data_IF_468029715722
#
_entry.id   IF_468029715722
#
_cell.length_a   1.000
_cell.length_b   1.000
_cell.length_c   1.000
_cell.angle_alpha   90.00
_cell.angle_beta   90.00
_cell.angle_gamma   90.00
#
_symmetry.space_group_name_H-M   'P 1'
#
loop_
_entity.id
_entity.type
_entity.pdbx_description
1 polymer ?
#
# COMPACT_ATOMS: atom_id res chain seq x y z
N UNK A 1 0.16 -7.41 29.70
CA UNK A 1 -0.17 -8.33 28.29
C UNK A 1 0.16 -7.06 26.76
N UNK A 2 0.89 -6.83 26.38
CA UNK A 2 1.20 -5.48 25.47
C UNK A 2 0.84 -6.55 23.90
N UNK A 3 -0.23 -5.10 23.90
CA UNK A 3 -0.89 -5.53 22.28
C UNK A 3 -0.30 -5.20 21.16
N UNK A 4 0.10 -5.87 20.41
CA UNK A 4 0.86 -5.50 19.13
C UNK A 4 -0.02 -4.92 18.55
N UNK A 5 0.64 -3.66 17.47
CA UNK A 5 -0.39 -3.10 16.26
C UNK A 5 0.65 -3.09 15.28
N UNK A 6 0.19 -4.03 14.08
CA UNK A 6 0.42 -4.36 13.22
C UNK A 6 -0.17 -3.78 11.17
N UNK A 7 0.95 -2.93 10.93
CA UNK A 7 0.58 -1.95 10.14
C UNK A 7 1.22 -2.69 8.41
N UNK A 8 0.27 -2.93 7.60
CA UNK A 8 0.39 -3.44 6.31
C UNK A 8 0.89 -2.73 5.78
N UNK A 9 1.86 -2.64 4.93
CA UNK A 9 2.45 -1.11 4.17
C UNK A 9 2.58 -1.84 2.76
N UNK A 10 2.39 -1.06 1.52
CA UNK A 10 2.19 -1.47 0.20
C UNK A 10 3.85 -0.91 -0.24
N UNK A 11 4.73 -2.00 -0.91
CA UNK A 11 5.96 -1.62 -1.54
C UNK A 11 5.78 -0.64 -2.29
N UNK A 12 6.93 -0.08 -2.91
CA UNK A 12 7.45 0.31 -3.75
C UNK A 12 7.08 2.09 -3.64
N UNK A 13 6.32 2.67 -4.45
CA UNK A 13 6.36 4.39 -4.32
C UNK A 13 4.97 5.07 -3.41
N UNK A 14 4.39 3.53 -2.61
CA UNK A 14 3.27 4.46 -1.20
C UNK A 14 4.24 3.94 -0.40
N UNK A 15 5.40 3.22 -0.44
CA UNK A 15 6.09 3.20 1.15
C UNK A 15 6.81 3.72 1.36
N UNK A 16 7.41 4.93 0.10
CA UNK A 16 8.17 6.16 -0.12
C UNK A 16 7.25 6.84 0.94
N UNK A 17 6.46 7.12 0.04
CA UNK A 17 5.20 8.35 0.37
C UNK A 17 4.91 8.27 1.93
N UNK A 18 4.62 7.24 2.07
CA UNK A 18 3.90 6.84 3.85
C UNK A 18 5.03 6.78 4.58
N UNK A 19 6.36 6.21 4.42
CA UNK A 19 7.33 6.54 6.02
C UNK A 19 7.35 7.47 6.22
N UNK A 20 7.09 8.97 5.61
CA UNK A 20 7.40 10.48 5.96
C UNK A 20 6.22 10.94 6.93
N UNK A 21 5.01 10.18 6.94
CA UNK A 21 3.99 10.34 7.55
C UNK A 21 3.75 9.85 8.68
N UNK A 22 4.45 8.25 9.13
CA UNK A 22 4.30 7.53 9.83
C UNK A 22 5.72 8.37 11.13
N UNK A 23 6.47 9.40 10.30
CA UNK A 23 7.47 9.58 11.04
C UNK A 23 7.01 10.66 11.61
N UNK A 24 5.98 11.63 11.17
CA UNK A 24 5.18 12.85 11.55
C UNK A 24 4.89 12.60 13.02
N UNK A 25 4.42 11.34 13.17
CA UNK A 25 3.33 10.88 14.59
C UNK A 25 4.28 9.85 15.22
N UNK A 26 5.69 9.75 15.42
CA UNK A 26 7.00 9.25 15.74
C UNK A 26 6.83 7.63 15.89
N UNK A 27 6.30 7.41 14.28
CA UNK A 27 6.66 5.78 13.97
C UNK A 27 7.95 6.09 13.22
N UNK A 28 8.98 4.96 13.65
CA UNK A 28 10.02 4.47 12.55
C UNK A 28 10.24 3.18 12.66
N UNK A 29 11.07 2.90 11.79
CA UNK A 29 11.56 1.72 11.36
C UNK A 29 12.83 1.48 11.98
N UNK A 30 13.42 0.56 12.76
CA UNK A 30 14.28 0.36 13.34
C UNK A 30 15.60 -0.19 12.31
N UNK A 31 15.09 -0.22 11.68
CA UNK A 31 15.74 -0.59 10.31
C UNK A 31 15.70 -0.06 8.86
N UNK A 32 16.66 -0.21 7.69
CA UNK A 32 16.27 0.44 6.44
C UNK A 32 15.30 -0.57 5.56
N UNK A 33 14.04 -0.16 5.42
CA UNK A 33 13.63 -0.92 4.89
C UNK A 33 13.42 -1.22 3.39
N UNK A 34 13.67 0.02 2.64
CA UNK A 34 14.31 0.30 1.51
C UNK A 34 15.60 -0.77 0.97
N UNK A 35 16.16 -1.21 1.61
CA UNK A 35 17.69 -2.21 0.97
C UNK A 35 17.26 -3.65 1.80
N UNK A 36 16.04 -3.63 2.48
CA UNK A 36 16.24 -5.48 2.98
C UNK A 36 15.29 -6.03 2.55
N UNK A 37 15.52 -7.46 2.28
CA UNK A 37 14.53 -8.53 1.80
C UNK A 37 13.05 -8.63 2.64
N UNK A 38 13.58 -8.53 4.23
CA UNK A 38 13.23 -8.61 5.40
C UNK A 38 11.17 -8.23 4.66
N UNK A 39 10.05 -8.93 5.91
CA UNK A 39 8.94 -8.69 5.55
C UNK A 39 8.24 -7.60 6.74
N UNK A 40 8.99 -7.72 7.51
CA UNK A 40 8.56 -7.52 9.22
C UNK A 40 9.63 -6.64 9.60
N UNK A 41 9.30 -5.53 10.02
CA UNK A 41 10.37 -4.47 10.65
C UNK A 41 10.03 -4.19 12.26
N UNK A 42 10.58 -4.03 13.09
CA UNK A 42 10.39 -3.63 14.49
C UNK A 42 10.64 -2.11 14.17
N UNK A 43 9.44 -1.02 14.94
CA UNK A 43 9.80 0.09 14.81
C UNK A 43 10.47 0.30 16.25
N UNK A 44 10.37 1.96 16.54
CA UNK A 44 10.99 2.59 18.39
C UNK A 44 9.97 2.69 18.52
N UNK A 45 8.88 1.89 18.41
CA UNK A 45 7.59 2.38 19.76
C UNK A 45 7.49 0.74 19.48
N UNK A 46 7.76 0.36 20.79
CA UNK A 46 7.23 -1.16 21.40
C UNK A 46 5.60 -1.58 21.32
N UNK A 47 5.32 -2.38 20.40
CA UNK A 47 4.06 -3.24 20.33
C UNK A 47 3.33 -2.80 19.02
N UNK A 48 4.91 -1.90 18.11
CA UNK A 48 4.16 -1.84 16.66
C UNK A 48 5.15 -2.22 15.87
N UNK A 49 4.51 -2.61 14.83
CA UNK A 49 5.95 -3.33 14.16
C UNK A 49 4.68 -3.32 12.39
N UNK A 50 5.80 -3.33 11.66
CA UNK A 50 5.15 -3.02 10.16
C UNK A 50 5.93 -4.07 8.89
N UNK A 51 4.67 -4.75 8.58
CA UNK A 51 4.94 -5.72 7.19
C UNK A 51 4.72 -5.15 6.03
N UNK A 52 5.53 -5.34 5.39
CA UNK A 52 6.13 -4.43 3.57
C UNK A 52 5.75 -5.41 2.80
N UNK A 53 4.03 -5.24 1.97
CA UNK A 53 3.44 -6.47 1.13
C UNK A 53 3.13 -5.86 -0.28
N UNK A 54 2.69 -6.55 -1.11
CA UNK A 54 2.67 -6.13 -2.35
C UNK A 54 0.94 -5.79 -2.37
N UNK A 55 0.83 -4.54 -2.94
CA UNK A 55 -0.88 -3.92 -2.45
C UNK A 55 -1.42 -5.12 -2.35
N UNK A 56 -1.83 -6.01 -3.65
CA UNK A 56 -2.67 -6.87 -3.58
C UNK A 56 -3.08 -7.34 -2.51
N UNK A 57 -2.00 -7.83 -1.36
CA UNK A 57 -2.32 -8.82 -0.08
C UNK A 57 -2.57 -7.89 1.20
N UNK A 58 -1.95 -6.66 0.86
CA UNK A 58 -2.71 -6.03 2.09
C UNK A 58 -4.12 -6.14 2.57
N UNK A 59 -5.03 -6.20 1.58
CA UNK A 59 -6.51 -6.22 2.14
C UNK A 59 -6.48 -7.46 2.36
N UNK A 60 -5.99 -8.02 1.68
CA UNK A 60 -6.28 -9.39 2.78
C UNK A 60 -5.78 -9.92 4.04
N UNK A 61 -4.44 -9.60 4.13
CA UNK A 61 -3.55 -9.45 5.72
C UNK A 61 -4.57 -8.62 6.42
N UNK A 62 -5.07 -7.60 6.09
CA UNK A 62 -6.03 -6.64 7.22
C UNK A 62 -7.78 -7.64 7.37
N UNK A 63 -7.75 -8.13 6.16
CA UNK A 63 -9.41 -8.39 6.05
C UNK A 63 -9.31 -9.88 6.96
N UNK A 64 -8.10 -10.57 6.97
CA UNK A 64 -8.18 -11.78 7.74
C UNK A 64 -7.30 -11.78 9.79
N UNK A 65 -7.26 -10.32 9.48
CA UNK A 65 -6.55 -10.51 10.77
C UNK A 65 -4.83 -10.37 11.20
N UNK A 66 -4.19 -10.78 10.38
CA UNK A 66 -2.87 -10.96 9.99
C UNK A 66 -2.28 -9.51 10.23
N UNK A 67 -3.14 -8.50 10.08
CA UNK A 67 -2.65 -7.29 10.20
C UNK A 67 -3.82 -6.27 10.85
N UNK A 68 -3.28 -5.06 11.56
CA UNK A 68 -4.82 -4.56 12.07
C UNK A 68 -4.80 -3.48 11.44
N UNK A 69 -4.09 -3.05 10.64
CA UNK A 69 -4.62 -1.91 9.58
C UNK A 69 -3.60 -1.65 8.23
N UNK A 70 -4.00 -1.41 7.11
CA UNK A 70 -2.82 -1.40 5.96
C UNK A 70 -3.15 -0.04 5.23
N UNK A 71 -2.15 0.04 4.52
CA UNK A 71 -1.94 1.46 3.76
C UNK A 71 -1.63 0.74 2.55
N UNK A 72 -3.07 1.50 1.06
CA UNK A 72 -2.81 0.22 0.05
C UNK A 72 -3.45 1.61 -1.01
N UNK A 73 -3.30 1.42 -2.15
CA UNK A 73 -4.01 2.05 -3.48
C UNK A 73 -5.23 2.00 -3.33
N UNK A 74 -6.35 3.09 -3.53
CA UNK A 74 -7.60 3.37 -3.72
C UNK A 74 -8.18 2.02 -5.06
N UNK A 75 -7.04 2.24 -6.06
CA UNK A 75 -7.74 0.82 -6.88
C UNK A 75 -7.48 -0.46 -6.77
N UNK A 76 -6.71 -0.96 -5.79
CA UNK A 76 -6.37 -1.61 -5.26
C UNK A 76 -7.78 -2.78 -4.65
N UNK A 77 -8.60 -1.12 -3.63
CA UNK A 77 -9.41 -1.71 -3.24
C UNK A 77 -10.40 -1.71 -3.31
N UNK A 78 -10.88 -1.23 -5.10
CA UNK A 78 -12.15 -0.63 -6.08
C UNK A 78 -12.00 -2.40 -6.94
N UNK A 79 -10.74 -2.19 -7.26
CA UNK A 79 -10.76 -4.11 -7.97
C UNK A 79 -11.47 -4.92 -7.30
N UNK A 80 -10.70 -5.08 -6.12
CA UNK A 80 -11.05 -6.61 -4.90
C UNK A 80 -12.24 -6.27 -4.43
N UNK A 81 -12.30 -4.88 -3.88
CA UNK A 81 -13.70 -5.01 -3.18
C UNK A 81 -13.38 -4.90 -1.78
N UNK A 82 -14.01 -3.88 -1.12
CA UNK A 82 -13.53 -3.63 0.31
C UNK A 82 -14.57 -4.36 1.30
N UNK A 83 -15.68 -5.28 1.15
CA UNK A 83 -16.04 -6.21 1.94
C UNK A 83 -15.15 -6.62 3.45
N UNK A 84 -15.93 -6.23 4.12
CA UNK A 84 -15.29 -6.35 5.71
C UNK A 84 -14.15 -5.83 6.29
N UNK A 85 -13.84 -4.41 5.52
CA UNK A 85 -12.75 -3.31 5.75
C UNK A 85 -13.31 -2.11 5.40
N UNK A 86 -12.86 -1.48 6.85
CA UNK A 86 -12.88 -0.02 6.98
C UNK A 86 -12.10 1.10 6.70
N UNK A 87 -12.47 2.04 6.04
CA UNK A 87 -11.57 3.10 5.08
C UNK A 87 -11.51 4.33 6.04
N UNK A 88 -10.82 4.62 7.00
CA UNK A 88 -11.12 5.88 7.89
C UNK A 88 -10.35 6.86 7.27
N UNK A 89 -9.29 6.79 6.26
CA UNK A 89 -8.77 8.16 5.75
C UNK A 89 -8.18 8.12 4.69
N UNK A 90 -8.21 8.75 3.80
CA UNK A 90 -7.32 9.16 2.69
C UNK A 90 -5.77 9.81 2.95
N UNK A 91 -4.87 9.40 2.53
CA UNK A 91 -3.72 10.19 3.05
C UNK A 91 -3.38 11.08 1.71
N UNK A 92 -4.29 11.19 1.19
CA UNK A 92 -3.91 12.07 -0.73
C UNK A 92 -2.17 11.86 -0.84
N UNK A 93 -1.56 10.51 -1.01
CA UNK A 93 0.07 10.21 -1.26
C UNK A 93 -0.65 9.67 -2.26
N UNK A 94 0.42 9.07 -3.15
CA UNK A 94 0.68 7.91 -4.81
C UNK A 94 -0.30 8.67 -5.48
N UNK A 95 -0.71 9.67 -5.88
CA UNK A 95 -1.96 9.79 -6.87
C UNK A 95 -1.61 9.38 -8.10
N UNK A 96 -2.34 8.76 -8.40
CA UNK A 96 -2.27 8.30 -10.11
C UNK A 96 -3.16 8.45 -11.10
N UNK A 97 -3.43 8.55 -12.04
CA UNK A 97 -4.22 8.10 -12.95
C UNK A 97 -4.06 7.46 -13.92
N UNK A 98 -5.49 6.69 -14.46
CA UNK A 98 -5.22 5.22 -15.39
C UNK A 98 -5.10 6.26 -16.80
N UNK A 99 -4.58 5.78 -17.45
CA UNK A 99 -3.99 6.13 -19.05
C UNK A 99 -3.56 4.87 -19.98
N UNK A 100 -4.04 5.40 -20.90
CA UNK A 100 -3.86 4.22 -22.26
C UNK A 100 -2.39 4.47 -22.97
N UNK A 101 -1.34 3.75 -23.02
CA UNK A 101 -0.52 3.92 -23.88
C UNK A 101 -0.25 3.35 -25.27
N UNK A 102 0.24 4.11 -26.42
CA UNK A 102 0.49 3.36 -27.64
C UNK A 102 1.58 4.00 -27.93
N UNK A 103 1.75 3.46 -29.32
CA UNK A 103 3.02 3.90 -30.28
C UNK A 103 2.61 5.35 -30.14
N UNK A 104 3.76 6.15 -30.38
CA UNK A 104 3.55 7.33 -30.68
C UNK A 104 3.34 8.10 -32.20
N UNK A 105 2.02 8.60 -32.38
CA UNK A 105 1.35 9.01 -33.45
C UNK A 105 -0.27 7.90 -33.87
N UNK A 106 -0.19 6.70 -32.80
CA UNK A 106 -1.22 6.12 -33.32
C UNK A 106 -2.62 6.87 -32.74
N UNK A 107 -3.59 6.62 -33.67
CA UNK A 107 -4.85 7.10 -33.55
C UNK A 107 -5.74 5.71 -33.76
N UNK A 108 -6.75 6.28 -32.82
CA UNK A 108 -7.82 5.32 -32.84
C UNK A 108 -8.48 5.02 -34.66
N UNK A 109 -8.53 3.97 -35.45
CA UNK A 109 -9.37 4.16 -36.54
C UNK A 109 -10.83 3.39 -36.55
N UNK A 110 -11.28 3.59 -34.87
CA UNK A 110 -12.55 3.05 -34.98
C UNK A 110 -12.71 1.37 -35.11
N UNK A 111 -11.42 0.91 -35.34
CA UNK A 111 -12.07 -1.04 -34.78
C UNK A 111 -11.47 -1.05 -33.88
N UNK A 112 -11.97 -2.14 -33.62
CA UNK A 112 -11.81 -2.86 -31.91
C UNK A 112 -9.83 -2.40 -31.48
N UNK A 113 -10.10 -2.22 -30.01
CA UNK A 113 -8.49 -2.11 -29.39
C UNK A 113 -8.38 -2.86 -29.00
N UNK A 114 -7.47 -3.54 -28.94
CA UNK A 114 -6.55 -4.47 -27.90
C UNK A 114 -5.71 -3.67 -26.77
N UNK A 115 -6.00 -3.76 -25.42
CA UNK A 115 -5.50 -3.40 -24.48
C UNK A 115 -4.32 -4.03 -23.85
N UNK A 116 -3.52 -3.96 -23.34
CA UNK A 116 -2.32 -4.81 -23.12
C UNK A 116 -3.28 -4.79 -20.86
#
# INVERSE_FOLDING_TARGET
MSEKLTIALTKGRILKEVLPLLSRVGIESLEDIGNSRKLVFETNRPGVQLVVLRGADVPTYVRHGAADMGVVGKDILLEQGAEGLYEPLDLGIARCRLMTAGRVGWQSNGARIRVA
#
